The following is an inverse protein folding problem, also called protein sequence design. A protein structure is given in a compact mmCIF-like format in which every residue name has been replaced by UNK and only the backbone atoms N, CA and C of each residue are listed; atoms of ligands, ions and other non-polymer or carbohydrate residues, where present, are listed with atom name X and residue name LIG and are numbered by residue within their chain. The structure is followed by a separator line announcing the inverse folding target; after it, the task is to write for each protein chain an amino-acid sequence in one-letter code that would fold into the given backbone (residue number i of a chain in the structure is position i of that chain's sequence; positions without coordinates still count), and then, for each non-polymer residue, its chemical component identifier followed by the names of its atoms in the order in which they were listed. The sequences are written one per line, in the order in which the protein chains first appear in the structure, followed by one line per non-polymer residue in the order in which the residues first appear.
data_IF_806843226567
#
_entry.id   IF_806843226567
#
_cell.length_a   1.000
_cell.length_b   1.000
_cell.length_c   1.000
_cell.angle_alpha   90.00
_cell.angle_beta   90.00
_cell.angle_gamma   90.00
#
_symmetry.space_group_name_H-M   'P 1'
#
loop_
_entity.id
_entity.type
_entity.pdbx_description
1 polymer ?
#
# COMPACT_ATOMS: atom_id res chain seq x y z
N UNK A 1 3.83 -6.31 -2.97
CA UNK A 1 3.39 -6.07 -5.02
C UNK A 1 3.42 -4.54 -5.16
N UNK A 2 3.51 -4.57 -6.29
CA UNK A 2 3.35 -3.23 -6.85
C UNK A 2 3.16 -2.93 -9.03
N UNK A 3 2.81 -1.84 -9.29
CA UNK A 3 3.21 -1.42 -10.45
C UNK A 3 3.98 -0.18 -10.72
N UNK A 4 5.01 -0.29 -10.78
CA UNK A 4 6.04 0.27 -10.96
C UNK A 4 5.48 1.21 -12.16
N UNK A 5 5.28 1.29 -13.34
CA UNK A 5 5.03 2.21 -14.37
C UNK A 5 3.73 2.99 -13.81
N UNK A 6 3.16 2.56 -13.22
CA UNK A 6 2.04 3.59 -12.12
C UNK A 6 2.56 4.41 -10.51
N UNK A 7 3.86 3.62 -10.40
CA UNK A 7 4.05 3.84 -9.12
C UNK A 7 3.07 3.72 -7.64
N UNK A 8 2.39 2.63 -8.06
CA UNK A 8 1.40 1.87 -6.89
C UNK A 8 1.80 0.85 -6.38
N UNK A 9 1.89 0.70 -5.37
CA UNK A 9 2.39 -0.50 -4.20
C UNK A 9 1.17 -1.10 -3.33
N UNK A 10 1.38 -2.25 -3.05
CA UNK A 10 0.36 -2.67 -2.19
C UNK A 10 1.18 -3.44 -1.26
N UNK A 11 0.89 -3.32 0.07
CA UNK A 11 1.78 -4.20 1.41
C UNK A 11 1.16 -4.28 2.01
N UNK A 12 1.21 -5.78 2.80
CA UNK A 12 0.67 -6.27 4.03
C UNK A 12 1.15 -5.80 5.05
N UNK A 13 0.56 -5.15 5.85
CA UNK A 13 0.92 -4.66 7.45
C UNK A 13 0.20 -5.69 8.32
N UNK A 14 1.26 -6.71 8.81
CA UNK A 14 0.73 -7.57 9.39
C UNK A 14 1.15 -6.99 11.40
N UNK A 15 0.24 -7.41 12.19
CA UNK A 15 0.11 -7.00 13.50
C UNK A 15 1.37 -7.45 14.17
N UNK A 16 2.55 -7.63 13.89
CA UNK A 16 3.69 -7.77 14.46
C UNK A 16 4.81 -6.57 14.17
N UNK A 17 4.32 -5.88 13.19
CA UNK A 17 5.21 -4.94 12.32
C UNK A 17 4.73 -3.57 13.98
N UNK A 18 3.96 -3.96 14.77
CA UNK A 18 3.50 -2.39 16.20
C UNK A 18 3.85 -2.94 17.12
N UNK A 19 4.94 -4.37 17.34
CA UNK A 19 5.73 -4.47 18.47
C UNK A 19 7.26 -4.04 18.89
N UNK A 20 7.34 -3.63 17.97
CA UNK A 20 8.92 -2.97 18.03
C UNK A 20 8.82 -1.39 17.34
N UNK A 21 9.14 -1.09 18.21
CA UNK A 21 9.26 0.90 17.89
C UNK A 21 10.44 1.18 16.70
N UNK A 22 11.29 0.63 16.87
CA UNK A 22 12.49 1.12 15.83
C UNK A 22 12.10 0.14 14.50
N UNK A 23 11.41 -0.88 14.29
CA UNK A 23 10.91 -1.17 12.88
C UNK A 23 9.51 -0.05 12.68
N UNK A 24 9.03 0.33 13.70
CA UNK A 24 7.63 1.23 13.19
C UNK A 24 8.51 2.63 13.00
N UNK A 25 9.23 3.26 13.46
CA UNK A 25 9.93 4.37 12.96
C UNK A 25 10.76 4.52 11.21
N UNK A 26 11.40 3.20 11.25
CA UNK A 26 12.13 2.82 9.77
C UNK A 26 10.72 2.76 8.91
N UNK A 27 9.62 2.32 9.23
CA UNK A 27 8.37 1.86 8.63
C UNK A 27 7.82 3.43 7.69
N UNK A 28 7.80 4.33 8.52
CA UNK A 28 7.52 5.43 8.90
C UNK A 28 8.70 6.72 6.95
N UNK A 29 9.61 6.21 7.92
CA UNK A 29 10.80 7.13 6.80
C UNK A 29 10.74 6.44 5.21
N UNK A 30 10.35 5.02 5.27
CA UNK A 30 10.25 4.55 3.96
C UNK A 30 9.29 4.65 3.23
N UNK A 31 8.06 5.25 3.76
CA UNK A 31 7.05 5.52 3.21
C UNK A 31 6.94 6.38 3.16
N UNK A 32 7.45 7.75 3.86
CA UNK A 32 8.04 9.05 3.24
C UNK A 32 8.67 9.35 2.08
N UNK A 33 9.60 8.68 2.24
CA UNK A 33 10.62 8.56 1.31
C UNK A 33 9.95 7.94 -0.22
N UNK A 34 9.17 6.61 -0.08
CA UNK A 34 7.94 6.25 -1.24
C UNK A 34 7.27 7.45 -1.63
N UNK A 35 6.18 8.26 -0.82
CA UNK A 35 5.69 9.15 -1.12
C UNK A 35 6.47 10.26 -1.93
N UNK A 36 7.56 10.76 -1.38
CA UNK A 36 8.41 11.95 -1.94
C UNK A 36 8.28 11.22 -3.85
N UNK A 37 8.94 9.65 -3.88
CA UNK A 37 9.14 9.88 -4.96
C UNK A 37 7.53 9.29 -5.86
N UNK A 38 6.89 10.38 -5.65
CA UNK A 38 5.35 10.19 -5.94
C UNK A 38 4.65 8.51 -6.31
N UNK A 39 5.07 7.83 -5.05
CA UNK A 39 4.51 6.24 -4.71
C UNK A 39 2.75 6.67 -4.11
N UNK A 40 2.09 5.47 -4.56
CA UNK A 40 1.03 5.04 -3.70
C UNK A 40 0.70 4.40 -3.11
N UNK A 41 1.51 4.17 -1.65
CA UNK A 41 1.33 2.60 -1.05
C UNK A 41 -0.01 2.07 -0.30
N UNK A 42 -0.58 1.63 -0.93
CA UNK A 42 -1.66 0.57 0.02
C UNK A 42 -1.34 -0.28 1.09
N UNK A 43 -1.72 -0.10 1.84
CA UNK A 43 -1.54 -1.00 3.17
C UNK A 43 -2.68 -1.66 3.33
N UNK A 44 -2.26 -2.99 3.30
CA UNK A 44 -3.79 -4.09 3.51
C UNK A 44 -3.31 -4.87 5.35
N UNK A 45 -3.92 -4.95 6.05
CA UNK A 45 -4.18 -5.56 7.69
C UNK A 45 -4.71 -7.29 6.56
N UNK A 46 -4.70 -7.95 7.78
CA UNK A 46 -5.64 -9.21 7.93
C UNK A 46 -6.48 -8.88 8.52
N UNK A 47 -7.18 -7.65 8.99
CA UNK A 47 -8.36 -7.68 8.67
C UNK A 47 -9.41 -7.45 7.37
N UNK A 48 -8.02 -6.22 6.69
CA UNK A 48 -9.24 -5.98 5.75
C UNK A 48 -9.59 -6.60 4.59
N UNK A 49 -7.87 -8.25 4.56
CA UNK A 49 -8.08 -9.35 3.70
C UNK A 49 -9.17 -10.45 4.04
N UNK A 50 -9.28 -10.30 5.66
CA UNK A 50 -10.95 -11.57 6.02
C UNK A 50 -12.10 -10.62 6.58
N UNK A 51 -12.23 -9.47 6.12
CA UNK A 51 -13.67 -8.89 6.23
C UNK A 51 -14.12 -8.38 4.65
N UNK A 52 -13.10 -7.70 4.12
CA UNK A 52 -13.53 -6.51 2.72
C UNK A 52 -12.51 -6.74 2.09
N UNK A 53 -12.04 -8.23 1.28
CA UNK A 53 -11.16 -8.45 -0.07
C UNK A 53 -11.13 -7.25 -1.08
N UNK A 54 -12.12 -7.25 -1.29
CA UNK A 54 -12.87 -6.46 -2.42
C UNK A 54 -12.33 -5.16 -2.00
N UNK A 55 -12.11 -3.97 -0.98
CA UNK A 55 -12.13 -2.82 -0.69
C UNK A 55 -10.63 -2.91 -0.90
N UNK A 56 -9.75 -4.17 -0.53
CA UNK A 56 -8.00 -3.58 -1.18
C UNK A 56 -8.03 -4.03 -2.46
N UNK A 57 -8.91 -4.17 -3.43
CA UNK A 57 -8.30 -4.11 -5.36
C UNK A 57 -9.07 -2.67 -5.64
N UNK A 58 -10.62 -2.23 -4.91
CA UNK A 58 -10.66 -0.82 -5.26
C UNK A 58 -9.80 0.09 -4.94
N UNK A 59 -9.08 0.03 -3.67
CA UNK A 59 -8.28 0.71 -3.54
C UNK A 59 -6.75 0.78 -4.45
N UNK A 60 -6.68 -0.13 -5.21
CA UNK A 60 -5.78 -0.68 -6.01
C UNK A 60 -6.11 0.26 -6.90
N UNK A 61 -7.07 -0.67 -7.69
CA UNK A 61 -7.33 -0.34 -9.07
C UNK A 61 -7.76 1.68 -8.95
N UNK A 62 -8.30 2.24 -7.78
CA UNK A 62 -8.91 3.24 -7.79
C UNK A 62 -6.91 4.71 -7.63
N UNK A 63 -6.16 3.78 -7.47
CA UNK A 63 -4.90 4.75 -7.43
C UNK A 63 -4.41 4.43 -8.64
N UNK A 64 -4.55 3.00 -9.21
CA UNK A 64 -3.85 2.75 -10.96
C UNK A 64 -4.76 3.83 -11.58
N UNK A 65 -5.89 3.58 -11.39
CA UNK A 65 -6.88 5.09 -12.67
C UNK A 65 -6.50 6.33 -12.47
N UNK A 66 -6.16 6.93 -10.83
CA UNK A 66 -5.56 8.19 -10.86
C UNK A 66 -4.39 8.36 -11.66
N UNK A 67 -3.85 7.18 -11.97
CA UNK A 67 -1.97 7.43 -13.07
C UNK A 67 -2.77 6.63 -14.07
N UNK A 68 -3.73 6.74 -15.03
CA UNK A 68 -3.76 6.63 -16.32
C UNK A 68 -4.09 4.57 -16.76
N UNK A 69 -4.02 4.00 -15.83
CA UNK A 69 -4.10 2.67 -15.82
C UNK A 69 -5.51 2.56 -16.76
N UNK A 70 -5.20 1.98 -18.12
CA UNK A 70 -6.45 1.39 -18.75
C UNK A 70 -7.26 0.80 -18.20
N UNK A 71 -8.32 0.64 -18.24
CA UNK A 71 -9.31 -0.68 -17.85
C UNK A 71 -8.80 -2.34 -18.73
N UNK A 72 -8.89 -2.98 -17.52
CA UNK A 72 -8.42 -4.19 -17.95
C UNK A 72 -10.04 -4.70 -19.28
#
# INVERSE_FOLDING_TARGET
MGWPAYRVGVEYDGQQHWTDAAAHAEDIYRLDFLAEQGWIIIRVSARHLRHAPQDVWHRAERALRSRGWPRP
#
